data_IF_378849911577
#
_entry.id   IF_378849911577
#
_cell.length_a   1.000
_cell.length_b   1.000
_cell.length_c   1.000
_cell.angle_alpha   90.00
_cell.angle_beta   90.00
_cell.angle_gamma   90.00
#
_symmetry.space_group_name_H-M   'P 1'
#
loop_
_entity.id
_entity.type
_entity.pdbx_description
1 polymer ?
#
# COMPACT_ATOMS: atom_id res chain seq x y z
N UNK A 1 7.24 -6.48 -6.85
CA UNK A 1 7.40 -4.51 -6.23
C UNK A 1 8.51 -4.11 -7.47
N UNK A 2 8.06 -2.72 -7.37
CA UNK A 2 9.22 -2.43 -8.23
C UNK A 2 9.64 -1.10 -7.50
N UNK A 3 11.06 -0.15 -7.76
CA UNK A 3 11.53 0.62 -7.28
C UNK A 3 11.99 1.50 -8.10
N UNK A 4 11.56 2.86 -8.73
CA UNK A 4 11.66 3.97 -9.67
C UNK A 4 12.46 4.89 -9.47
N UNK A 5 13.64 5.08 -9.81
CA UNK A 5 14.35 6.16 -9.47
C UNK A 5 14.04 7.77 -9.35
N UNK A 6 13.14 8.03 -9.37
CA UNK A 6 11.99 9.24 -9.69
C UNK A 6 10.84 9.43 -9.57
N UNK A 7 9.85 10.09 -9.89
CA UNK A 7 8.31 10.23 -9.29
C UNK A 7 7.60 10.05 -10.33
N UNK A 8 8.72 9.38 -11.63
CA UNK A 8 7.48 8.94 -12.91
C UNK A 8 7.94 7.79 -13.27
N UNK A 9 6.90 7.19 -14.02
CA UNK A 9 7.52 5.23 -14.89
C UNK A 9 8.23 5.48 -15.75
N UNK A 10 8.36 6.94 -16.45
CA UNK A 10 9.23 7.15 -17.46
C UNK A 10 10.79 7.81 -16.96
N UNK A 11 11.03 7.97 -15.72
CA UNK A 11 12.58 8.16 -14.85
C UNK A 11 13.66 7.59 -14.83
N UNK A 12 14.34 7.73 -15.53
CA UNK A 12 15.47 6.82 -15.22
C UNK A 12 16.56 7.37 -14.16
N UNK A 13 17.49 6.72 -14.12
CA UNK A 13 18.92 6.96 -12.72
C UNK A 13 19.75 7.93 -13.55
N UNK A 14 20.93 8.23 -12.91
CA UNK A 14 22.02 8.88 -13.75
C UNK A 14 22.93 7.51 -14.41
N UNK A 15 22.77 6.32 -13.90
CA UNK A 15 23.61 5.57 -14.41
C UNK A 15 22.77 5.18 -15.92
N UNK A 16 21.29 5.49 -16.23
CA UNK A 16 20.25 5.14 -17.45
C UNK A 16 19.52 4.13 -16.74
N UNK A 17 19.53 3.47 -15.70
CA UNK A 17 18.19 2.82 -14.91
C UNK A 17 17.32 3.06 -14.53
N UNK A 18 16.28 1.72 -15.31
CA UNK A 18 14.69 2.54 -15.39
C UNK A 18 14.39 1.82 -13.76
N UNK A 19 14.75 1.02 -13.59
CA UNK A 19 14.65 0.44 -11.92
C UNK A 19 15.82 0.11 -10.87
N UNK A 20 15.47 0.43 -10.42
CA UNK A 20 16.43 0.42 -9.01
C UNK A 20 16.54 -0.49 -8.54
N UNK A 21 14.98 -1.29 -7.97
CA UNK A 21 15.05 -2.95 -7.65
C UNK A 21 13.65 -3.10 -8.14
N UNK A 22 13.63 -4.58 -8.57
CA UNK A 22 12.63 -5.26 -9.29
C UNK A 22 12.42 -6.72 -9.13
N UNK A 23 11.18 -7.08 -7.99
CA UNK A 23 10.76 -8.06 -8.22
C UNK A 23 9.62 -8.97 -8.38
N UNK A 24 9.26 -10.02 -8.79
CA UNK A 24 8.34 -10.77 -8.65
C UNK A 24 8.27 -11.83 -7.10
N UNK A 25 7.36 -11.50 -6.25
CA UNK A 25 7.05 -11.83 -5.60
C UNK A 25 5.72 -12.86 -5.43
N UNK A 26 5.88 -14.37 -5.44
CA UNK A 26 4.38 -15.69 -5.39
C UNK A 26 5.13 -16.53 -4.24
N UNK A 27 3.53 -16.64 -4.27
CA UNK A 27 3.32 -17.23 -2.94
C UNK A 27 2.32 -17.04 -2.12
N UNK A 28 1.79 -17.93 -0.52
CA UNK A 28 0.61 -17.56 0.04
C UNK A 28 0.55 -16.31 0.62
N UNK A 29 -0.49 -15.74 0.30
CA UNK A 29 -0.69 -14.58 1.04
C UNK A 29 0.58 -13.64 1.99
N UNK A 30 -0.02 -14.47 3.38
CA UNK A 30 0.93 -14.11 4.21
C UNK A 30 2.59 -13.78 4.05
N UNK A 31 3.32 -15.41 3.26
CA UNK A 31 4.58 -14.80 2.89
C UNK A 31 5.00 -13.94 1.61
N UNK A 32 3.95 -13.67 1.02
CA UNK A 32 4.05 -12.59 -0.03
C UNK A 32 3.89 -11.04 1.05
N UNK A 33 3.41 -10.91 1.40
CA UNK A 33 3.34 -9.83 2.55
C UNK A 33 4.76 -9.90 2.95
N UNK A 34 5.11 -10.79 3.58
CA UNK A 34 6.62 -10.70 4.57
C UNK A 34 7.51 -10.77 3.96
N UNK A 35 7.71 -11.11 2.92
CA UNK A 35 8.79 -11.28 1.78
C UNK A 35 8.51 -9.67 1.13
N UNK A 36 7.70 -8.81 0.68
CA UNK A 36 7.34 -7.14 0.21
C UNK A 36 7.74 -6.58 1.23
N UNK A 37 7.36 -6.65 2.59
CA UNK A 37 8.21 -6.13 3.61
C UNK A 37 9.79 -6.09 3.45
N UNK A 38 10.15 -7.35 3.76
CA UNK A 38 11.42 -7.46 3.58
C UNK A 38 12.10 -6.07 2.49
N UNK A 39 11.83 -6.55 0.96
CA UNK A 39 12.24 -5.69 -0.29
C UNK A 39 11.85 -4.30 0.26
N UNK A 40 10.52 -4.01 0.57
CA UNK A 40 10.54 -2.40 1.11
C UNK A 40 11.75 -1.63 2.51
N UNK A 41 11.62 -2.44 2.97
CA UNK A 41 12.92 -2.61 4.44
C UNK A 41 14.21 -1.92 3.61
N UNK A 42 14.72 -2.61 2.50
CA UNK A 42 16.01 -2.37 1.74
C UNK A 42 15.66 -1.17 0.91
N UNK A 43 15.22 -0.88 0.78
CA UNK A 43 14.69 -0.06 -0.28
C UNK A 43 14.30 1.72 0.02
N UNK A 44 13.71 1.66 1.12
CA UNK A 44 13.28 2.46 2.11
C UNK A 44 14.36 3.23 3.16
N UNK A 45 14.49 4.84 2.71
CA UNK A 45 15.70 5.49 4.15
C UNK A 45 15.32 5.35 4.89
N UNK A 46 16.21 4.99 5.56
CA UNK A 46 16.00 5.49 7.29
C UNK A 46 16.54 6.85 7.51
N UNK A 47 15.78 7.30 8.34
CA UNK A 47 15.75 8.61 8.71
C UNK A 47 15.97 8.76 10.15
N UNK A 48 17.35 9.32 10.92
CA UNK A 48 17.60 9.22 11.79
C UNK A 48 17.43 10.76 12.49
N UNK A 49 16.44 10.52 13.75
CA UNK A 49 16.45 11.74 14.32
C UNK A 49 16.87 11.60 15.78
N UNK A 50 17.92 12.76 16.20
CA UNK A 50 18.23 12.78 17.77
C UNK A 50 17.17 13.36 18.24
N UNK A 51 16.74 12.74 19.38
CA UNK A 51 15.70 13.45 20.59
C UNK A 51 16.39 12.76 21.47
N UNK A 52 16.85 14.26 22.41
CA UNK A 52 17.86 14.02 24.08
C UNK A 52 18.76 13.35 23.51
N UNK A 53 19.02 12.21 24.30
CA UNK A 53 20.00 11.16 24.65
C UNK A 53 19.72 10.30 23.31
N UNK A 54 18.62 9.90 22.76
CA UNK A 54 18.42 8.74 21.85
C UNK A 54 18.29 9.36 20.88
N UNK A 55 18.87 7.86 19.47
CA UNK A 55 18.60 8.50 18.03
C UNK A 55 18.17 7.59 17.71
N UNK A 56 16.49 7.83 17.45
CA UNK A 56 15.64 7.23 16.89
C UNK A 56 15.41 7.15 15.48
N UNK A 57 15.50 5.94 14.70
CA UNK A 57 15.10 5.53 13.28
C UNK A 57 14.08 5.64 13.13
N UNK A 58 13.72 6.65 12.20
CA UNK A 58 12.53 6.38 11.82
C UNK A 58 12.20 6.01 10.43
N UNK A 59 11.66 5.05 9.75
CA UNK A 59 11.47 4.49 8.85
C UNK A 59 10.52 5.67 7.60
N UNK A 60 10.91 5.38 6.27
CA UNK A 60 10.42 7.27 5.64
C UNK A 60 8.67 6.85 5.76
N UNK A 61 8.26 5.66 5.34
CA UNK A 61 6.83 5.06 5.58
C UNK A 61 6.10 4.13 7.04
N UNK A 62 5.07 4.14 7.36
CA UNK A 62 4.90 3.32 8.71
C UNK A 62 4.27 2.03 8.13
N UNK A 63 4.86 0.79 8.77
CA UNK A 63 4.99 -0.44 8.26
C UNK A 63 3.96 -0.58 8.24
N UNK A 64 3.09 -0.22 9.16
CA UNK A 64 1.49 -0.55 9.52
C UNK A 64 0.82 0.16 8.85
N UNK A 65 0.82 1.40 7.79
CA UNK A 65 -0.02 1.63 6.97
C UNK A 65 0.76 0.87 5.34
N UNK A 66 1.96 0.55 5.26
CA UNK A 66 2.12 -0.26 4.23
C UNK A 66 1.31 -1.86 3.99
N UNK A 67 2.03 -2.40 5.22
CA UNK A 67 1.52 -3.66 4.81
C UNK A 67 0.36 -3.71 4.90
N UNK A 68 -1.20 -2.77 5.62
CA UNK A 68 -2.45 -2.82 5.56
C UNK A 68 -2.49 -2.51 4.36
N UNK A 69 -2.04 -1.86 3.55
CA UNK A 69 -2.74 -1.06 2.46
C UNK A 69 -2.35 -2.68 1.49
N UNK A 70 -1.22 -3.55 1.27
CA UNK A 70 -0.89 -4.05 1.06
C UNK A 70 -1.79 -5.55 1.11
N UNK A 71 -2.01 -5.73 2.36
CA UNK A 71 -3.08 -6.57 2.76
C UNK A 71 -4.62 -6.91 2.04
N UNK A 72 -4.44 -5.19 2.00
CA UNK A 72 -6.21 -5.49 1.24
C UNK A 72 -6.02 -5.56 -0.14
N UNK A 73 -5.32 -4.98 -0.82
CA UNK A 73 -5.12 -4.96 -2.08
C UNK A 73 -4.59 -6.48 -2.39
N UNK A 74 -4.22 -7.32 -1.69
CA UNK A 74 -4.08 -8.80 -2.11
C UNK A 74 -5.96 -9.36 -1.78
N UNK A 75 -6.05 -9.05 -0.65
CA UNK A 75 -7.76 -9.72 -0.08
C UNK A 75 -8.81 -9.27 -1.19
N UNK A 76 -8.88 -8.06 -1.26
CA UNK A 76 -9.45 -7.45 -2.44
C UNK A 76 -9.57 -7.11 -3.85
N UNK A 77 -8.44 -8.09 -3.95
CA UNK A 77 -8.31 -8.17 -5.68
C UNK A 77 -8.98 -8.92 -6.67
N UNK A 78 -9.11 -8.96 -7.91
CA UNK A 78 -10.78 -9.64 -8.56
C UNK A 78 -9.34 -10.86 -8.79
N UNK A 79 -10.03 -12.49 -8.36
CA UNK A 79 -9.58 -13.43 -8.58
C UNK A 79 -10.39 -14.06 -9.55
N UNK A 80 -11.29 -13.50 -10.21
CA UNK A 80 -12.06 -14.18 -11.50
C UNK A 80 -11.16 -14.75 -12.83
N UNK A 81 -11.65 -14.89 -13.66
CA UNK A 81 -10.63 -15.06 -15.01
C UNK A 81 -10.42 -13.97 -15.30
N UNK A 82 -11.07 -12.95 -15.20
CA UNK A 82 -10.71 -11.63 -16.08
C UNK A 82 -9.67 -10.97 -15.13
N UNK A 83 -9.49 -10.96 -14.05
CA UNK A 83 -8.69 -10.54 -13.28
C UNK A 83 -7.41 -10.96 -13.14
N UNK A 84 -7.31 -12.32 -13.46
CA UNK A 84 -6.35 -12.92 -12.99
C UNK A 84 -5.08 -12.89 -14.17
N UNK A 85 -5.26 -11.98 -15.41
CA UNK A 85 -4.48 -11.74 -15.80
C UNK A 85 -3.76 -10.58 -15.44
N UNK A 86 -4.07 -9.96 -14.57
CA UNK A 86 -3.26 -8.80 -13.96
C UNK A 86 -2.61 -9.00 -12.37
N UNK A 87 -1.71 -8.44 -12.17
CA UNK A 87 -1.36 -8.85 -10.83
C UNK A 87 -1.37 -7.19 -10.09
N UNK A 88 -1.36 -8.04 -8.84
CA UNK A 88 -0.95 -7.16 -7.49
C UNK A 88 0.78 -6.11 -7.97
N UNK A 89 0.61 -5.20 -8.20
CA UNK A 89 1.73 -4.28 -8.34
C UNK A 89 1.97 -2.99 -7.31
N UNK A 90 3.44 -2.87 -6.59
CA UNK A 90 3.54 -1.76 -5.44
C UNK A 90 4.97 -1.67 -6.05
N UNK A 91 4.39 -0.05 -6.36
CA UNK A 91 5.67 0.44 -7.01
C UNK A 91 6.04 1.65 -6.03
N UNK A 92 7.43 1.29 -5.62
CA UNK A 92 8.08 2.96 -4.80
C UNK A 92 8.63 4.06 -5.90
N UNK A 93 8.26 4.90 -5.93
CA UNK A 93 8.86 5.99 -6.70
C UNK A 93 9.37 6.72 -5.23
N UNK A 94 10.43 8.42 -5.33
CA UNK A 94 11.47 8.87 -5.38
C UNK A 94 10.57 9.73 -3.95
N UNK A 95 8.95 10.12 -4.23
CA UNK A 95 7.52 10.74 -3.12
C UNK A 95 6.78 9.92 -2.63
N UNK A 96 6.39 8.43 -3.29
CA UNK A 96 5.53 7.89 -2.82
C UNK A 96 5.76 6.11 -2.68
N UNK A 97 4.54 5.47 -2.47
CA UNK A 97 3.97 3.98 -2.91
C UNK A 97 3.08 4.00 -2.99
N UNK A 98 2.50 3.86 -4.52
CA UNK A 98 1.72 3.10 -5.00
C UNK A 98 1.58 1.48 -5.14
N UNK A 99 0.14 1.39 -4.69
CA UNK A 99 -0.01 0.03 -4.62
C UNK A 99 -1.73 0.09 -5.60
N UNK A 100 -1.86 -0.69 -6.87
CA UNK A 100 -2.28 -1.17 -7.85
C UNK A 100 -2.76 -2.31 -7.61
N UNK A 101 -3.70 -2.59 -7.79
CA UNK A 101 -5.00 -4.18 -7.31
C UNK A 101 -6.35 -4.11 -8.63
N UNK A 102 -5.74 -5.60 -8.98
CA UNK A 102 -6.81 -5.31 -10.38
C UNK A 102 -8.13 -5.55 -9.30
N UNK A 103 -9.57 -5.17 -10.39
CA UNK A 103 -10.87 -5.00 -9.63
C UNK A 103 -10.53 -3.88 -8.72
N UNK A 104 -11.89 -3.08 -9.62
CA UNK A 104 -12.28 -1.62 -8.23
C UNK A 104 -12.90 -1.64 -7.54
N UNK A 105 -13.15 -0.95 -6.60
CA UNK A 105 -14.60 -1.22 -5.17
C UNK A 105 -15.30 -1.92 -6.15
N UNK A 106 -16.00 -2.38 -4.74
CA UNK A 106 -16.73 -3.89 -5.35
C UNK A 106 -18.18 -3.65 -4.57
N UNK A 107 -19.26 -3.97 -5.09
CA UNK A 107 -20.68 -3.14 -4.82
C UNK A 107 -20.76 -1.90 -3.99
N UNK A 108 -21.37 -1.33 -2.88
CA UNK A 108 -21.70 -0.13 -2.34
C UNK A 108 -20.52 0.49 -2.08
N UNK A 109 -19.52 0.25 -1.74
CA UNK A 109 -18.43 1.03 -1.88
C UNK A 109 -17.50 1.82 -2.72
N UNK A 110 -17.55 3.12 -1.78
CA UNK A 110 -17.26 4.21 -2.66
C UNK A 110 -15.73 4.96 -2.07
N UNK A 111 -15.03 5.33 -2.73
CA UNK A 111 -13.48 6.31 -2.36
C UNK A 111 -13.92 6.95 -0.98
N UNK A 112 -15.12 7.73 -0.71
CA UNK A 112 -15.43 8.49 0.41
C UNK A 112 -15.87 7.42 1.14
N UNK A 113 -16.24 6.59 1.47
CA UNK A 113 -16.47 5.54 2.06
C UNK A 113 -15.22 4.27 2.97
N UNK A 114 -14.43 5.06 2.29
CA UNK A 114 -13.13 4.16 2.58
C UNK A 114 -12.88 4.75 4.40
N UNK A 115 -12.80 3.63 4.92
CA UNK A 115 -12.29 4.05 6.40
C UNK A 115 -13.66 4.24 7.45
N UNK A 116 -14.68 4.05 6.87
CA UNK A 116 -16.12 4.19 7.55
C UNK A 116 -16.22 3.35 8.41
N UNK A 117 -15.67 3.12 9.92
CA UNK A 117 -16.05 2.11 11.17
C UNK A 117 -17.51 0.99 10.71
N UNK A 118 -17.08 -0.26 10.54
CA UNK A 118 -18.12 -1.37 10.74
C UNK A 118 -18.74 -1.41 9.09
N UNK A 119 -17.98 -0.92 8.11
CA UNK A 119 -18.15 -0.90 6.93
C UNK A 119 -17.22 -1.84 5.60
N UNK A 120 -17.22 -2.96 5.30
CA UNK A 120 -16.56 -3.68 4.66
C UNK A 120 -17.44 -4.89 3.72
N UNK A 121 -16.97 -4.47 2.50
CA UNK A 121 -17.09 -5.42 1.57
C UNK A 121 -16.42 -6.25 0.59
N UNK A 122 -16.19 -7.31 1.71
CA UNK A 122 -15.15 -8.18 0.82
C UNK A 122 -15.67 -8.82 -0.15
N UNK A 123 -14.51 -8.06 -1.51
CA UNK A 123 -15.34 -9.28 -2.72
C UNK A 123 -15.14 -10.83 -2.52
N UNK A 124 -14.02 -11.29 -1.58
CA UNK A 124 -13.98 -13.04 -1.41
C UNK A 124 -14.23 -12.79 0.30
N UNK A 125 -15.49 -13.34 0.44
CA UNK A 125 -15.82 -13.44 1.75
C UNK A 125 -15.04 -14.72 2.51
N UNK A 126 -15.09 -15.62 1.79
CA UNK A 126 -14.37 -16.93 2.16
C UNK A 126 -12.61 -16.59 2.29
N UNK A 127 -12.18 -16.01 1.45
CA UNK A 127 -10.65 -15.60 1.33
C UNK A 127 -10.56 -14.38 2.65
N UNK A 128 -11.58 -13.83 2.79
CA UNK A 128 -11.10 -12.62 3.69
C UNK A 128 -11.32 -12.91 5.10
N UNK A 129 -11.84 -14.23 5.40
CA UNK A 129 -12.31 -14.74 6.70
C UNK A 129 -10.93 -15.87 6.86
N UNK A 130 -10.47 -16.94 6.02
CA UNK A 130 -9.22 -17.40 6.09
C UNK A 130 -7.89 -16.47 6.66
N UNK A 131 -8.08 -15.28 5.68
CA UNK A 131 -6.72 -13.98 6.73
C UNK A 131 -7.02 -13.63 7.66
N UNK A 132 -8.27 -13.31 7.97
CA UNK A 132 -8.18 -13.61 9.79
C UNK A 132 -8.11 -14.55 10.30
N UNK A 133 -8.32 -15.53 10.15
CA UNK A 133 -7.63 -16.78 10.99
C UNK A 133 -6.01 -17.14 10.95
N UNK A 134 -5.52 -16.34 10.33
CA UNK A 134 -4.14 -16.69 9.62
C UNK A 134 -3.31 -15.90 10.14
N UNK A 135 -2.24 -16.52 11.21
CA UNK A 135 -1.22 -15.84 11.82
C UNK A 135 -0.84 -14.94 10.39
N UNK A 136 0.54 -14.28 11.13
CA UNK A 136 1.73 -13.38 9.93
C UNK A 136 2.35 -14.44 9.98
N UNK A 137 3.15 -14.51 9.04
CA UNK A 137 4.40 -15.71 8.74
C UNK A 137 5.74 -15.33 10.12
N UNK A 138 5.80 -16.09 10.30
CA UNK A 138 7.23 -16.38 10.95
C UNK A 138 8.18 -15.17 10.99
N UNK A 139 9.02 -14.63 11.84
CA UNK A 139 9.65 -13.42 11.45
C UNK A 139 8.94 -11.91 12.06
N UNK A 140 7.74 -11.84 11.87
CA UNK A 140 7.28 -10.63 12.47
C UNK A 140 7.34 -10.52 14.04
N UNK A 141 7.50 -9.09 14.24
CA UNK A 141 7.82 -9.16 15.79
C UNK A 141 6.04 -8.75 16.56
N UNK A 142 5.56 -9.00 15.67
CA UNK A 142 3.89 -8.51 15.81
C UNK A 142 3.40 -10.06 15.99
N UNK A 143 2.44 -10.38 17.15
CA UNK A 143 1.45 -11.40 17.74
C UNK A 143 0.27 -11.02 16.68
N UNK A 144 -0.20 -11.24 15.87
CA UNK A 144 -1.53 -10.69 14.94
C UNK A 144 -1.94 -11.83 14.22
N UNK A 145 -3.17 -11.45 13.28
CA UNK A 145 -3.08 -12.10 12.20
C UNK A 145 -3.62 -11.38 10.71
N UNK A 146 -3.42 -11.98 9.53
CA UNK A 146 -2.90 -11.29 8.43
C UNK A 146 -3.58 -9.73 8.05
N UNK A 147 -5.08 -10.31 8.52
CA UNK A 147 -5.87 -8.85 8.41
C UNK A 147 -6.55 -8.96 9.72
N UNK A 148 -6.70 -7.40 10.00
CA UNK A 148 -7.77 -6.97 11.26
C UNK A 148 -9.12 -7.31 11.15
N UNK A 149 -9.75 -7.65 12.54
CA UNK A 149 -10.74 -7.69 12.25
C UNK A 149 -11.87 -6.42 12.19
N UNK A 150 -13.23 -6.27 11.53
CA UNK A 150 -14.35 -5.58 11.34
C UNK A 150 -14.08 -4.40 9.78
N UNK A 151 -13.40 -4.36 9.56
CA UNK A 151 -13.40 -3.06 8.48
C UNK A 151 -12.34 -2.10 8.73
N UNK A 152 -11.47 -2.38 9.69
CA UNK A 152 -11.14 -1.28 10.10
C UNK A 152 -9.06 -1.05 9.61
N UNK A 153 -9.11 -1.82 8.21
CA UNK A 153 -7.51 -1.32 7.63
C UNK A 153 -7.22 -0.26 6.76
N UNK A 154 -8.66 0.29 5.89
CA UNK A 154 -8.12 1.46 5.50
C UNK A 154 -8.05 2.88 6.87
N UNK A 155 -9.18 2.59 8.33
CA UNK A 155 -8.82 3.39 9.17
C UNK A 155 -7.41 3.44 9.59
N UNK A 156 -6.47 2.22 9.54
CA UNK A 156 -5.76 2.24 10.55
C UNK A 156 -4.34 2.68 9.42
N UNK A 157 -4.57 2.70 8.23
CA UNK A 157 -3.85 3.25 7.26
C UNK A 157 -3.79 4.56 7.55
N UNK A 158 -4.75 4.93 7.64
CA UNK A 158 -5.10 6.70 8.09
C UNK A 158 -4.42 7.22 9.31
N UNK A 159 -4.43 6.57 10.44
CA UNK A 159 -4.45 6.48 11.74
C UNK A 159 -2.59 6.84 11.54
N UNK A 160 -2.05 5.06 11.35
CA UNK A 160 -0.83 5.43 10.60
C UNK A 160 0.06 6.55 10.41
N UNK A 161 -0.52 7.06 9.51
CA UNK A 161 0.01 8.32 8.66
C UNK A 161 -0.12 9.19 9.46
N UNK A 162 -1.09 9.15 9.86
CA UNK A 162 -1.37 10.80 10.70
C UNK A 162 -0.08 10.79 11.92
N UNK A 163 -0.24 9.56 12.86
CA UNK A 163 0.58 9.52 13.93
C UNK A 163 2.56 9.61 13.17
N UNK A 164 2.71 9.05 11.85
CA UNK A 164 3.83 9.71 11.25
C UNK A 164 3.88 11.25 11.08
N UNK A 165 2.89 11.58 10.98
CA UNK A 165 3.25 13.16 10.34
C UNK A 165 2.93 12.96 8.76
N UNK A 166 1.79 12.03 7.93
CA UNK A 166 2.39 12.11 7.13
C UNK A 166 0.55 12.54 6.25
N UNK A 167 1.21 13.02 4.74
CA UNK A 167 -0.28 12.96 4.13
C UNK A 167 -1.57 12.00 4.00
N UNK A 168 -2.57 12.18 3.98
CA UNK A 168 -3.76 11.06 3.93
C UNK A 168 -3.44 10.28 3.05
N UNK A 169 -3.78 9.22 3.07
CA UNK A 169 -3.74 8.15 1.55
C UNK A 169 -4.56 8.86 0.39
N UNK A 170 -4.49 8.57 -0.91
CA UNK A 170 -4.64 9.08 -1.68
C UNK A 170 -5.38 7.98 -2.67
N UNK A 171 -6.93 7.54 -2.40
CA UNK A 171 -7.57 6.09 -3.04
C UNK A 171 -7.97 6.75 -4.93
N UNK A 172 -8.02 5.83 -5.70
CA UNK A 172 -8.27 6.03 -7.13
C UNK A 172 -9.19 5.00 -7.23
N UNK A 173 -10.65 4.86 -7.89
CA UNK A 173 -11.25 3.84 -8.41
C UNK A 173 -10.89 3.97 -9.83
N UNK A 174 -10.36 3.10 -10.36
CA UNK A 174 -9.81 2.71 -12.30
C UNK A 174 -11.62 2.14 -12.70
N UNK A 175 -11.95 1.62 -11.64
CA UNK A 175 -12.93 0.70 -12.69
C UNK A 175 -12.77 -0.78 -12.32
N UNK A 176 -11.35 -0.89 -13.13
CA UNK A 176 -10.76 -1.94 -13.55
C UNK A 176 -9.69 -2.65 -12.52
N UNK A 177 -9.49 -1.56 -11.71
CA UNK A 177 -8.34 -1.61 -10.97
C UNK A 177 -8.80 -0.35 -9.64
N UNK A 178 -8.33 -1.12 -8.41
CA UNK A 178 -8.53 0.55 -7.38
C UNK A 178 -6.76 0.53 -7.15
N UNK A 179 -6.43 1.98 -6.72
CA UNK A 179 -5.20 2.17 -6.39
C UNK A 179 -5.37 2.91 -5.41
N UNK A 180 -4.06 2.70 -4.20
CA UNK A 180 -3.83 3.86 -2.99
C UNK A 180 -2.13 3.78 -3.55
N UNK A 181 -2.15 5.18 -2.95
CA UNK A 181 -0.69 6.07 -2.94
C UNK A 181 -0.90 6.22 -1.66
N UNK A 182 0.59 5.99 -1.31
CA UNK A 182 1.29 6.82 0.49
C UNK A 182 2.20 7.61 -0.12
N UNK A 183 2.20 9.31 0.22
CA UNK A 183 2.63 10.29 0.10
C UNK A 183 3.91 10.46 0.94
N UNK A 184 5.22 10.71 1.04
CA UNK A 184 6.22 10.96 2.00
C UNK A 184 5.50 12.19 2.91
N UNK A 185 6.35 12.31 3.68
CA UNK A 185 6.28 13.93 4.10
C UNK A 185 6.59 15.22 3.80
N UNK A 186 5.79 15.62 3.32
CA UNK A 186 6.82 16.86 2.54
C UNK A 186 5.89 16.77 0.65
N UNK A 187 5.87 15.62 0.50
CA UNK A 187 5.65 15.38 -0.82
C UNK A 187 4.25 15.68 -1.55
N UNK A 188 3.15 15.72 -0.55
CA UNK A 188 1.64 15.63 -0.38
C UNK A 188 1.33 16.99 -1.08
N UNK A 189 1.69 18.02 -1.02
CA UNK A 189 1.04 19.51 -1.34
C UNK A 189 0.16 19.69 -2.39
N UNK A 190 1.11 18.99 -3.38
CA UNK A 190 0.54 19.30 -5.04
C UNK A 190 -0.04 18.25 -5.44
N UNK A 191 -0.59 16.83 -4.62
CA UNK A 191 -1.28 15.86 -5.47
C UNK A 191 -3.19 15.99 -5.04
N UNK A 192 -3.28 17.46 -4.61
CA UNK A 192 -4.84 18.04 -4.64
C UNK A 192 -4.97 18.81 -5.36
N UNK A 193 -3.88 19.16 -6.84
CA UNK A 193 -4.06 19.85 -8.15
C UNK A 193 -4.59 19.03 -8.85
N UNK A 194 -4.92 17.99 -9.47
CA UNK A 194 -5.26 17.20 -10.73
C UNK A 194 -6.48 16.89 -11.08
N UNK A 195 -7.37 18.33 -10.18
CA UNK A 195 -8.62 18.40 -11.36
C UNK A 195 -8.95 17.87 -12.84
N UNK A 196 -9.44 16.96 -12.98
CA UNK A 196 -9.83 16.81 -14.42
C UNK A 196 -9.92 18.00 -15.11
N UNK A 197 -9.31 18.43 -15.56
CA UNK A 197 -9.56 19.87 -16.93
C UNK A 197 -10.85 18.87 -18.18
N UNK A 198 -11.72 18.56 -18.03
CA UNK A 198 -12.37 18.59 -19.09
C UNK A 198 -12.32 19.59 -19.99
N UNK A 199 -11.46 19.43 -20.91
CA UNK A 199 -11.45 20.62 -22.16
C UNK A 199 -12.62 20.33 -23.01
N UNK A 200 -13.53 20.93 -23.20
CA UNK A 200 -14.75 21.39 -24.14
C UNK A 200 -14.19 21.30 -25.55
#
# INVERSE_FOLDING_TARGET
FTVIPGTSKADVSAEGLRFLDSREIVGPIPVMISELMVALRRNVRVSSKVEGAFRIDRLEYPETAVREAVANALMHRDYSLDGCASQVQVTMYGDRIEILSPGGLCRAMTVDRLGELGVSFPRNQALANILRATPYAEGFAEVGSVVENKGTGYFQIRASLREANMPEPVAIDHITAFEVALYKAGAGAEAGRFGFGFGG
#
